data_IF_716542903040
#
_entry.id   IF_716542903040
#
_cell.length_a   1.000
_cell.length_b   1.000
_cell.length_c   1.000
_cell.angle_alpha   90.00
_cell.angle_beta   90.00
_cell.angle_gamma   90.00
#
_symmetry.space_group_name_H-M   'P 1'
#
loop_
_entity.id
_entity.type
_entity.pdbx_description
1 polymer ?
2 water ?
#
# COMPACT_ATOMS: atom_id res chain seq x y z
N UNK A 12 9.63 -36.79 14.22
CA UNK A 12 10.13 -36.61 12.82
C UNK A 12 9.41 -35.42 12.12
N UNK A 13 10.21 -34.38 11.89
CA UNK A 13 10.00 -33.42 10.83
C UNK A 13 11.39 -32.96 10.44
N UNK A 14 11.68 -33.06 9.15
CA UNK A 14 12.92 -32.54 8.60
C UNK A 14 12.59 -31.85 7.26
N UNK A 15 13.16 -30.66 7.06
CA UNK A 15 13.04 -29.95 5.81
C UNK A 15 14.41 -29.43 5.36
N UNK A 16 14.75 -29.69 4.12
CA UNK A 16 15.88 -29.02 3.47
C UNK A 16 15.35 -28.06 2.40
N UNK A 17 15.72 -26.79 2.51
CA UNK A 17 15.20 -25.74 1.60
C UNK A 17 16.32 -24.72 1.31
N UNK A 18 16.30 -24.07 0.16
CA UNK A 18 17.27 -23.04 -0.09
C UNK A 18 16.90 -21.89 0.80
N UNK A 19 17.93 -21.16 1.23
CA UNK A 19 17.73 -20.06 2.16
C UNK A 19 16.93 -18.93 1.49
N UNK A 20 17.21 -18.67 0.24
CA UNK A 20 16.49 -17.68 -0.54
C UNK A 20 14.97 -17.96 -0.60
N UNK A 21 14.59 -19.24 -0.78
CA UNK A 21 13.16 -19.65 -0.77
C UNK A 21 12.49 -19.40 0.57
N UNK A 22 13.14 -19.87 1.66
CA UNK A 22 12.61 -19.68 2.97
C UNK A 22 12.46 -18.21 3.27
N UNK A 23 13.49 -17.44 3.00
CA UNK A 23 13.46 -15.98 3.20
C UNK A 23 12.31 -15.29 2.45
N UNK A 24 12.19 -15.61 1.16
CA UNK A 24 11.13 -15.09 0.29
C UNK A 24 9.71 -15.41 0.83
N UNK A 25 9.47 -16.66 1.22
CA UNK A 25 8.12 -17.03 1.73
C UNK A 25 7.77 -16.46 3.11
N UNK A 26 8.76 -16.38 4.00
CA UNK A 26 8.58 -15.71 5.28
C UNK A 26 8.25 -14.23 5.07
N UNK A 27 9.05 -13.56 4.22
CA UNK A 27 8.86 -12.16 3.92
C UNK A 27 7.49 -11.88 3.34
N UNK A 28 7.09 -12.73 2.42
CA UNK A 28 5.79 -12.57 1.78
C UNK A 28 4.63 -12.65 2.73
N UNK A 29 4.67 -13.61 3.63
CA UNK A 29 3.65 -13.80 4.67
C UNK A 29 3.64 -12.78 5.79
N UNK A 30 4.75 -12.07 5.98
CA UNK A 30 5.00 -11.33 7.19
C UNK A 30 4.03 -10.19 7.46
N UNK A 31 3.45 -9.57 6.43
CA UNK A 31 2.60 -8.42 6.67
C UNK A 31 1.12 -8.79 6.95
N UNK A 32 0.84 -10.07 7.01
CA UNK A 32 -0.46 -10.58 7.43
C UNK A 32 -0.43 -10.95 8.95
N UNK A 33 0.71 -10.83 9.61
CA UNK A 33 0.77 -11.14 11.06
C UNK A 33 -0.03 -10.12 11.88
N UNK A 34 -0.63 -10.58 13.00
CA UNK A 34 -1.24 -9.66 13.98
C UNK A 34 -0.18 -9.02 14.87
N UNK A 35 -0.52 -7.96 15.58
CA UNK A 35 0.38 -7.39 16.61
C UNK A 35 0.45 -8.28 17.89
N UNK A 36 1.62 -8.34 18.53
CA UNK A 36 1.78 -8.82 19.93
C UNK A 36 0.53 -9.05 20.81
N UNK A 37 -0.45 -8.15 20.70
CA UNK A 37 -1.64 -8.20 21.54
C UNK A 37 -2.82 -8.66 20.71
N UNK A 38 -3.77 -9.33 21.38
CA UNK A 38 -4.87 -10.02 20.73
C UNK A 38 -4.28 -11.20 19.97
N UNK A 39 -4.22 -12.33 20.66
CA UNK A 39 -3.65 -13.55 20.13
C UNK A 39 -2.17 -13.31 19.74
N UNK A 40 -1.27 -13.40 20.72
CA UNK A 40 0.16 -13.56 20.49
C UNK A 40 0.46 -14.69 19.49
N UNK A 41 -0.36 -15.71 19.51
CA UNK A 41 -0.35 -16.77 18.53
C UNK A 41 -0.44 -16.27 17.09
N UNK A 42 -1.31 -15.26 16.86
CA UNK A 42 -1.44 -14.65 15.55
C UNK A 42 -0.33 -13.66 15.19
N UNK A 43 0.58 -13.39 16.12
CA UNK A 43 1.78 -12.63 15.83
C UNK A 43 2.90 -13.58 15.42
N UNK A 44 2.57 -14.89 15.31
CA UNK A 44 3.48 -15.89 14.80
C UNK A 44 3.08 -16.50 13.46
N UNK A 45 4.07 -17.13 12.79
CA UNK A 45 3.84 -17.91 11.58
C UNK A 45 3.43 -19.32 11.93
N UNK A 46 2.42 -19.81 11.26
CA UNK A 46 2.16 -21.25 11.24
C UNK A 46 3.14 -21.93 10.28
N UNK A 47 3.90 -22.92 10.78
CA UNK A 47 4.67 -23.84 9.93
C UNK A 47 3.91 -25.15 9.97
N UNK A 48 3.56 -25.67 8.81
CA UNK A 48 2.89 -26.94 8.70
C UNK A 48 3.56 -27.83 7.66
N UNK A 49 3.93 -29.03 8.08
CA UNK A 49 4.48 -30.05 7.21
C UNK A 49 3.53 -31.25 7.25
N UNK A 50 3.02 -31.64 6.08
CA UNK A 50 2.07 -32.76 5.95
C UNK A 50 2.20 -33.36 4.53
N UNK A 51 2.41 -34.67 4.45
CA UNK A 51 2.34 -35.35 3.15
C UNK A 51 3.26 -34.64 2.16
N UNK A 52 4.49 -34.37 2.57
CA UNK A 52 5.50 -33.88 1.63
C UNK A 52 5.25 -32.48 1.10
N UNK A 53 4.42 -31.73 1.82
CA UNK A 53 4.15 -30.33 1.59
C UNK A 53 4.52 -29.54 2.86
N UNK A 54 5.11 -28.37 2.66
CA UNK A 54 5.52 -27.48 3.72
C UNK A 54 4.85 -26.16 3.41
N UNK A 55 3.98 -25.72 4.30
CA UNK A 55 3.30 -24.40 4.23
C UNK A 55 3.73 -23.50 5.40
N UNK A 56 3.91 -22.23 5.07
CA UNK A 56 4.04 -21.16 6.07
C UNK A 56 2.81 -20.24 5.94
N UNK A 57 2.11 -20.01 7.06
CA UNK A 57 0.90 -19.15 7.08
C UNK A 57 1.00 -17.99 8.09
N UNK A 58 0.25 -16.95 7.81
CA UNK A 58 0.09 -15.86 8.79
C UNK A 58 -1.32 -15.30 8.61
N UNK A 59 -1.93 -14.88 9.71
CA UNK A 59 -3.19 -14.19 9.64
C UNK A 59 -3.37 -13.29 10.84
N UNK A 60 -4.15 -12.26 10.64
CA UNK A 60 -4.74 -11.48 11.72
C UNK A 60 -6.25 -11.58 11.75
N UNK A 61 -6.81 -12.59 11.12
CA UNK A 61 -8.26 -12.81 11.04
C UNK A 61 -9.00 -11.93 10.02
N UNK A 62 -8.35 -10.90 9.48
CA UNK A 62 -8.92 -10.14 8.36
C UNK A 62 -8.17 -10.47 7.06
N UNK A 63 -6.83 -10.56 7.13
CA UNK A 63 -5.99 -11.03 6.01
C UNK A 63 -5.35 -12.39 6.42
N UNK A 64 -5.33 -13.35 5.50
CA UNK A 64 -4.67 -14.64 5.69
C UNK A 64 -3.81 -14.97 4.50
N UNK A 65 -2.63 -15.52 4.75
CA UNK A 65 -1.71 -15.88 3.69
C UNK A 65 -1.29 -17.30 3.92
N UNK A 66 -1.37 -18.11 2.86
CA UNK A 66 -0.90 -19.50 2.89
C UNK A 66 0.12 -19.60 1.75
N UNK A 67 1.40 -19.73 2.13
CA UNK A 67 2.52 -19.81 1.23
C UNK A 67 3.02 -21.26 1.16
N UNK A 68 3.06 -21.80 -0.04
CA UNK A 68 3.63 -23.11 -0.26
C UNK A 68 5.16 -22.94 -0.47
N UNK A 69 5.95 -23.63 0.37
CA UNK A 69 7.39 -23.53 0.34
C UNK A 69 7.92 -24.65 -0.58
N UNK A 70 8.68 -24.25 -1.57
CA UNK A 70 9.30 -25.22 -2.49
C UNK A 70 10.63 -25.68 -1.92
N UNK A 71 10.61 -26.82 -1.23
CA UNK A 71 11.80 -27.41 -0.60
C UNK A 71 12.34 -28.58 -1.40
N UNK A 72 13.57 -28.96 -1.09
CA UNK A 72 14.25 -30.05 -1.73
C UNK A 72 13.93 -31.37 -1.06
N UNK A 73 13.83 -31.36 0.27
CA UNK A 73 13.53 -32.53 1.08
C UNK A 73 12.51 -32.12 2.14
N UNK A 74 11.45 -32.90 2.27
CA UNK A 74 10.43 -32.69 3.28
C UNK A 74 10.01 -34.06 3.79
N UNK A 75 10.31 -34.36 5.04
CA UNK A 75 9.82 -35.58 5.66
C UNK A 75 9.15 -35.27 6.99
N UNK A 76 8.30 -36.20 7.42
CA UNK A 76 7.55 -36.08 8.65
C UNK A 76 6.30 -35.23 8.59
N UNK A 77 5.78 -34.93 9.78
CA UNK A 77 4.54 -34.21 9.95
C UNK A 77 4.69 -33.32 11.17
N UNK A 78 4.34 -32.05 11.03
CA UNK A 78 4.33 -31.13 12.17
C UNK A 78 3.36 -29.97 11.86
N UNK A 79 2.84 -29.33 12.91
CA UNK A 79 2.01 -28.11 12.77
C UNK A 79 2.28 -27.32 14.06
N UNK A 80 2.88 -26.15 13.95
CA UNK A 80 3.26 -25.35 15.14
C UNK A 80 3.38 -23.90 14.72
N UNK A 81 3.50 -23.02 15.71
CA UNK A 81 3.63 -21.60 15.44
C UNK A 81 5.00 -21.17 15.99
N UNK A 82 5.65 -20.29 15.26
CA UNK A 82 6.88 -19.66 15.73
C UNK A 82 6.77 -18.12 15.74
N UNK A 83 7.47 -17.46 16.67
CA UNK A 83 7.26 -16.02 16.83
C UNK A 83 7.68 -15.26 15.58
N UNK A 84 6.86 -14.31 15.15
CA UNK A 84 7.02 -13.68 13.85
C UNK A 84 8.24 -12.78 13.73
N UNK A 85 8.41 -11.98 14.79
CA UNK A 85 9.50 -11.01 14.93
C UNK A 85 10.95 -11.75 14.60
N UNK A 86 11.21 -12.66 15.55
CA UNK A 86 12.46 -13.40 15.58
C UNK A 86 12.76 -14.18 14.29
N UNK A 87 11.75 -14.87 13.73
CA UNK A 87 11.89 -15.68 12.51
C UNK A 87 12.17 -14.81 11.31
N UNK A 88 11.50 -13.65 11.23
CA UNK A 88 11.79 -12.69 10.20
C UNK A 88 13.23 -12.19 10.26
N UNK A 89 13.67 -11.75 11.43
CA UNK A 89 15.07 -11.30 11.62
C UNK A 89 16.09 -12.40 11.31
N UNK A 90 15.74 -13.62 11.74
CA UNK A 90 16.62 -14.73 11.61
C UNK A 90 16.88 -15.10 10.16
N UNK A 91 15.81 -15.19 9.37
CA UNK A 91 15.97 -15.68 7.99
C UNK A 91 16.78 -14.75 7.14
N UNK A 92 16.71 -13.45 7.45
CA UNK A 92 17.48 -12.44 6.71
C UNK A 92 18.98 -12.50 6.96
N UNK A 93 19.42 -13.24 7.98
CA UNK A 93 20.85 -13.38 8.25
C UNK A 93 21.44 -14.81 8.15
N UNK A 94 20.62 -15.81 7.79
CA UNK A 94 21.15 -17.16 7.59
C UNK A 94 22.24 -17.04 6.51
N UNK A 95 23.44 -17.56 6.78
CA UNK A 95 24.57 -17.27 5.92
C UNK A 95 24.79 -18.17 4.69
N UNK A 96 24.15 -19.35 4.64
CA UNK A 96 24.46 -20.35 3.59
C UNK A 96 23.31 -20.48 2.56
N UNK A 97 23.63 -20.98 1.35
CA UNK A 97 22.64 -21.20 0.25
C UNK A 97 21.52 -22.16 0.69
N UNK A 98 21.82 -23.08 1.63
CA UNK A 98 20.88 -24.09 2.10
C UNK A 98 20.63 -23.93 3.59
N UNK A 99 19.38 -24.20 3.95
CA UNK A 99 18.89 -24.17 5.32
C UNK A 99 18.19 -25.49 5.61
N UNK A 100 18.45 -26.04 6.81
CA UNK A 100 17.87 -27.28 7.27
C UNK A 100 16.99 -26.98 8.52
N UNK A 101 15.76 -27.45 8.52
CA UNK A 101 14.83 -27.29 9.62
C UNK A 101 14.50 -28.65 10.24
N UNK A 102 14.42 -28.68 11.56
CA UNK A 102 14.06 -29.92 12.23
C UNK A 102 13.54 -29.54 13.59
N UNK A 103 13.09 -30.54 14.33
CA UNK A 103 12.64 -30.38 15.70
C UNK A 103 13.58 -31.12 16.67
N UNK A 104 13.87 -30.49 17.81
CA UNK A 104 14.63 -31.13 18.89
C UNK A 104 13.89 -30.65 20.11
N UNK A 105 13.34 -31.56 20.89
CA UNK A 105 12.47 -31.19 22.00
C UNK A 105 11.29 -30.40 21.46
N UNK A 106 10.96 -29.28 22.12
CA UNK A 106 9.86 -28.35 21.74
C UNK A 106 10.39 -27.15 20.92
N UNK A 107 11.57 -27.31 20.35
CA UNK A 107 12.24 -26.23 19.62
C UNK A 107 12.27 -26.55 18.14
N UNK A 108 12.11 -25.52 17.30
CA UNK A 108 12.48 -25.57 15.90
C UNK A 108 13.99 -25.30 15.81
N UNK A 109 14.71 -26.20 15.16
CA UNK A 109 16.14 -26.06 14.96
C UNK A 109 16.34 -25.66 13.50
N UNK A 110 17.01 -24.53 13.30
CA UNK A 110 17.22 -23.94 11.95
C UNK A 110 18.73 -23.85 11.77
N UNK A 111 19.26 -24.64 10.82
CA UNK A 111 20.68 -24.82 10.59
C UNK A 111 21.03 -24.37 9.20
N UNK A 112 22.01 -23.48 9.16
CA UNK A 112 22.47 -22.98 7.91
C UNK A 112 23.92 -22.65 8.00
N UNK A 113 24.74 -23.41 7.32
CA UNK A 113 26.15 -23.16 7.34
C UNK A 113 26.72 -23.23 8.74
N UNK A 114 27.36 -22.12 9.14
CA UNK A 114 27.97 -21.90 10.44
C UNK A 114 26.99 -21.71 11.62
N UNK A 115 25.73 -21.44 11.33
CA UNK A 115 24.77 -20.97 12.32
C UNK A 115 23.72 -22.01 12.67
N UNK A 116 23.32 -22.07 13.93
CA UNK A 116 22.18 -22.86 14.35
C UNK A 116 21.37 -21.98 15.34
N UNK A 117 20.12 -21.74 14.96
CA UNK A 117 19.09 -21.11 15.77
C UNK A 117 18.19 -22.24 16.33
N UNK A 118 17.81 -22.11 17.61
CA UNK A 118 16.85 -23.01 18.23
C UNK A 118 15.75 -22.11 18.77
N UNK A 119 14.56 -22.18 18.16
CA UNK A 119 13.49 -21.23 18.44
C UNK A 119 12.34 -22.02 19.09
N UNK A 120 11.92 -21.60 20.29
CA UNK A 120 10.80 -22.21 20.98
C UNK A 120 9.46 -22.10 20.16
N UNK A 121 8.80 -23.22 20.00
CA UNK A 121 7.55 -23.23 19.24
C UNK A 121 6.37 -22.97 20.14
N UNK A 122 5.28 -22.53 19.55
CA UNK A 122 3.95 -22.38 20.20
C UNK A 122 2.90 -23.33 19.57
N UNK A 123 1.82 -23.61 20.31
CA UNK A 123 0.76 -24.49 19.84
C UNK A 123 0.04 -23.92 18.69
N UNK A 124 -0.34 -24.77 17.75
CA UNK A 124 -1.07 -24.26 16.58
C UNK A 124 -2.56 -24.59 16.66
N UNK A 125 -3.01 -25.21 17.74
CA UNK A 125 -4.38 -25.66 17.77
C UNK A 125 -5.40 -24.56 17.71
N UNK A 126 -5.02 -23.31 17.94
CA UNK A 126 -5.94 -22.18 17.76
C UNK A 126 -5.61 -21.31 16.57
N UNK A 127 -4.62 -21.74 15.77
CA UNK A 127 -4.35 -21.08 14.53
C UNK A 127 -5.31 -21.61 13.45
N UNK A 128 -6.10 -20.74 12.88
CA UNK A 128 -7.16 -21.18 11.98
C UNK A 128 -6.71 -21.62 10.57
N UNK A 129 -7.55 -22.42 9.91
CA UNK A 129 -7.35 -22.75 8.48
C UNK A 129 -7.58 -21.50 7.63
N UNK A 130 -6.68 -21.25 6.68
CA UNK A 130 -6.83 -20.12 5.77
C UNK A 130 -7.38 -20.65 4.44
N UNK A 131 -8.56 -20.20 4.07
CA UNK A 131 -9.18 -20.70 2.84
C UNK A 131 -9.53 -19.57 1.87
N UNK A 132 -9.48 -19.89 0.56
CA UNK A 132 -9.65 -18.86 -0.45
C UNK A 132 -11.10 -18.40 -0.60
N UNK A 133 -11.27 -17.31 -1.33
CA UNK A 133 -12.58 -16.84 -1.69
C UNK A 133 -13.27 -17.91 -2.54
N UNK A 134 -14.59 -17.86 -2.56
CA UNK A 134 -15.42 -18.75 -3.34
C UNK A 134 -15.44 -18.22 -4.75
N UNK A 135 -16.21 -18.91 -5.60
CA UNK A 135 -16.46 -18.44 -6.97
C UNK A 135 -17.12 -17.08 -6.92
N UNK A 136 -16.77 -16.25 -7.87
CA UNK A 136 -17.40 -14.95 -7.98
C UNK A 136 -16.94 -14.24 -9.22
N UNK A 137 -16.25 -13.14 -9.05
CA UNK A 137 -15.73 -12.32 -10.16
C UNK A 137 -14.23 -12.55 -10.11
N UNK A 138 -13.63 -12.81 -11.27
CA UNK A 138 -12.20 -13.06 -11.34
C UNK A 138 -11.53 -12.38 -12.55
N UNK A 139 -10.27 -11.98 -12.36
CA UNK A 139 -9.45 -11.44 -13.45
C UNK A 139 -7.97 -11.65 -13.19
N UNK A 140 -7.20 -11.69 -14.26
CA UNK A 140 -5.75 -11.66 -14.14
C UNK A 140 -5.26 -10.23 -14.37
N UNK A 141 -4.20 -9.83 -13.65
CA UNK A 141 -3.55 -8.56 -13.98
C UNK A 141 -2.02 -8.66 -13.96
N UNK A 142 -1.38 -7.89 -14.84
CA UNK A 142 0.08 -7.81 -14.89
C UNK A 142 0.57 -7.36 -13.49
N UNK A 143 1.53 -8.09 -12.94
CA UNK A 143 1.97 -7.90 -11.58
C UNK A 143 2.54 -6.50 -11.36
N UNK A 144 3.45 -6.10 -12.27
CA UNK A 144 4.11 -4.79 -12.24
C UNK A 144 3.10 -3.64 -12.37
N UNK A 145 2.11 -3.81 -13.24
CA UNK A 145 1.07 -2.79 -13.40
C UNK A 145 0.28 -2.58 -12.12
N UNK A 146 -0.15 -3.67 -11.51
CA UNK A 146 -0.94 -3.56 -10.29
C UNK A 146 -0.10 -2.97 -9.14
N UNK A 147 1.17 -3.37 -9.06
CA UNK A 147 2.09 -2.79 -8.06
C UNK A 147 2.17 -1.28 -8.17
N UNK A 148 2.39 -0.81 -9.38
CA UNK A 148 2.42 0.62 -9.71
C UNK A 148 1.13 1.36 -9.35
N UNK A 149 0.00 0.79 -9.72
CA UNK A 149 -1.27 1.37 -9.36
C UNK A 149 -1.40 1.47 -7.84
N UNK A 150 -1.01 0.44 -7.10
CA UNK A 150 -1.20 0.47 -5.64
C UNK A 150 -0.32 1.57 -5.03
N UNK A 151 0.92 1.61 -5.46
CA UNK A 151 1.90 2.56 -4.95
C UNK A 151 1.49 4.04 -5.27
N UNK A 152 0.77 4.23 -6.38
CA UNK A 152 0.35 5.58 -6.77
C UNK A 152 -0.82 6.08 -5.95
N UNK A 153 -1.51 5.21 -5.19
CA UNK A 153 -2.64 5.65 -4.39
C UNK A 153 -2.55 5.43 -2.88
N UNK A 154 -1.83 4.39 -2.43
CA UNK A 154 -1.98 3.91 -1.05
C UNK A 154 -1.60 4.95 0.00
N UNK A 155 -0.69 5.84 -0.32
CA UNK A 155 -0.32 6.94 0.58
C UNK A 155 -1.43 7.88 1.01
N UNK A 156 -2.51 7.95 0.23
CA UNK A 156 -3.57 8.91 0.51
C UNK A 156 -4.65 8.29 1.46
N UNK A 157 -4.57 6.99 1.74
CA UNK A 157 -5.51 6.36 2.67
C UNK A 157 -5.37 6.90 4.06
N UNK A 158 -6.51 7.05 4.75
CA UNK A 158 -6.53 7.37 6.18
C UNK A 158 -5.73 6.32 6.96
N UNK A 159 -4.88 6.80 7.85
CA UNK A 159 -4.08 5.90 8.70
C UNK A 159 -4.82 5.55 10.00
N UNK A 160 -5.84 6.34 10.33
CA UNK A 160 -6.68 6.11 11.50
C UNK A 160 -7.65 4.97 11.19
N UNK A 161 -7.38 3.83 11.82
CA UNK A 161 -8.22 2.62 11.76
C UNK A 161 -9.67 2.81 12.20
N UNK A 162 -9.94 3.78 13.06
CA UNK A 162 -11.31 4.13 13.35
C UNK A 162 -12.10 4.66 12.15
N UNK A 163 -11.42 5.26 11.19
CA UNK A 163 -12.08 5.74 10.00
C UNK A 163 -12.15 4.57 9.05
N UNK A 164 -13.08 3.65 9.34
CA UNK A 164 -13.16 2.35 8.66
C UNK A 164 -13.34 2.50 7.16
N UNK A 165 -14.09 3.52 6.74
CA UNK A 165 -14.46 3.69 5.34
C UNK A 165 -13.39 4.35 4.49
N UNK A 166 -12.37 4.94 5.14
CA UNK A 166 -11.21 5.56 4.49
C UNK A 166 -9.85 4.86 4.75
N UNK A 167 -9.82 3.94 5.70
CA UNK A 167 -8.64 3.20 6.10
C UNK A 167 -8.44 2.00 5.15
N UNK A 168 -8.14 2.32 3.90
CA UNK A 168 -8.06 1.29 2.87
C UNK A 168 -8.06 1.87 1.47
N UNK A 169 -8.13 0.96 0.51
CA UNK A 169 -8.17 1.31 -0.89
C UNK A 169 -9.38 0.66 -1.51
N UNK A 170 -10.08 1.46 -2.30
CA UNK A 170 -11.32 1.07 -2.93
C UNK A 170 -11.00 0.60 -4.35
N UNK A 171 -11.53 -0.57 -4.70
CA UNK A 171 -11.33 -1.15 -6.02
C UNK A 171 -12.63 -1.06 -6.79
N UNK A 172 -12.57 -0.54 -8.02
CA UNK A 172 -13.69 -0.55 -8.95
C UNK A 172 -13.33 -1.23 -10.23
N UNK A 173 -14.03 -2.31 -10.53
CA UNK A 173 -13.87 -3.01 -11.80
C UNK A 173 -15.03 -2.74 -12.76
N UNK A 174 -14.64 -2.46 -14.01
CA UNK A 174 -15.55 -2.48 -15.14
C UNK A 174 -14.94 -3.36 -16.22
N UNK A 175 -15.69 -3.55 -17.29
CA UNK A 175 -15.22 -4.23 -18.49
C UNK A 175 -13.82 -3.68 -18.82
N UNK A 176 -12.86 -4.59 -18.89
CA UNK A 176 -11.49 -4.25 -19.25
C UNK A 176 -10.96 -2.96 -18.57
N UNK A 177 -11.20 -2.83 -17.22
CA UNK A 177 -10.83 -1.57 -16.52
C UNK A 177 -10.80 -1.77 -15.01
N UNK A 178 -9.73 -1.29 -14.38
CA UNK A 178 -9.59 -1.28 -12.94
C UNK A 178 -9.19 0.11 -12.50
N UNK A 179 -9.87 0.57 -11.46
CA UNK A 179 -9.56 1.82 -10.81
C UNK A 179 -9.40 1.56 -9.35
N UNK A 180 -8.36 2.16 -8.78
CA UNK A 180 -8.12 2.17 -7.38
C UNK A 180 -8.22 3.58 -6.85
N UNK A 181 -8.83 3.72 -5.67
CA UNK A 181 -9.03 5.03 -5.05
C UNK A 181 -8.70 4.96 -3.58
N UNK A 182 -8.05 5.99 -3.07
CA UNK A 182 -7.80 6.10 -1.65
C UNK A 182 -7.91 7.53 -1.25
N UNK A 183 -8.39 7.76 -0.03
CA UNK A 183 -8.58 9.10 0.49
C UNK A 183 -8.56 9.09 2.01
N UNK A 184 -8.26 10.25 2.60
CA UNK A 184 -8.28 10.42 4.01
C UNK A 184 -9.18 11.58 4.43
N UNK A 185 -10.02 12.03 3.50
CA UNK A 185 -10.91 13.17 3.78
C UNK A 185 -10.31 14.53 3.48
N UNK A 186 -8.99 14.62 3.45
CA UNK A 186 -8.31 15.87 3.09
C UNK A 186 -7.78 15.80 1.66
N UNK A 187 -7.42 14.61 1.22
CA UNK A 187 -6.86 14.42 -0.11
C UNK A 187 -7.23 13.03 -0.61
N UNK A 188 -7.04 12.82 -1.91
CA UNK A 188 -7.48 11.64 -2.59
C UNK A 188 -6.53 11.34 -3.73
N UNK A 189 -6.28 10.08 -3.93
CA UNK A 189 -5.48 9.57 -5.05
C UNK A 189 -6.31 8.60 -5.84
N UNK A 190 -6.21 8.68 -7.17
CA UNK A 190 -6.93 7.79 -8.03
C UNK A 190 -6.03 7.30 -9.17
N UNK A 191 -6.10 5.99 -9.45
CA UNK A 191 -5.34 5.37 -10.53
C UNK A 191 -6.30 4.46 -11.31
N UNK A 192 -6.21 4.49 -12.63
CA UNK A 192 -7.07 3.67 -13.48
C UNK A 192 -6.26 3.14 -14.67
N UNK A 193 -6.43 1.85 -14.98
CA UNK A 193 -5.71 1.26 -16.11
C UNK A 193 -6.60 0.25 -16.81
N UNK A 194 -6.38 0.15 -18.10
CA UNK A 194 -6.98 -0.87 -18.90
C UNK A 194 -6.35 -2.20 -18.53
N UNK A 195 -7.22 -3.19 -18.33
CA UNK A 195 -6.81 -4.56 -18.04
C UNK A 195 -7.76 -5.46 -18.83
N UNK A 196 -7.61 -6.78 -18.69
CA UNK A 196 -8.60 -7.73 -19.17
C UNK A 196 -9.49 -8.13 -17.98
N UNK A 197 -10.77 -7.74 -18.07
CA UNK A 197 -11.80 -8.06 -17.06
C UNK A 197 -13.21 -8.06 -17.63
N UNK A 198 -13.96 -9.12 -17.30
CA UNK A 198 -15.30 -9.31 -17.83
C UNK A 198 -16.37 -8.53 -17.05
N UNK A 199 -16.39 -8.63 -15.72
CA UNK A 199 -17.59 -8.18 -14.96
C UNK A 199 -17.36 -6.96 -14.10
N UNK A 200 -18.44 -6.28 -13.77
CA UNK A 200 -18.38 -5.17 -12.85
C UNK A 200 -18.47 -5.58 -11.43
N UNK A 201 -17.77 -4.82 -10.59
CA UNK A 201 -17.67 -5.10 -9.16
C UNK A 201 -16.94 -3.98 -8.47
N UNK A 202 -17.16 -3.85 -7.17
CA UNK A 202 -16.37 -2.93 -6.33
C UNK A 202 -16.35 -3.42 -4.88
N UNK A 203 -15.28 -3.06 -4.16
CA UNK A 203 -15.09 -3.47 -2.78
C UNK A 203 -13.99 -2.59 -2.13
N UNK A 204 -14.03 -2.51 -0.81
CA UNK A 204 -13.00 -1.81 -0.04
C UNK A 204 -12.13 -2.84 0.69
N UNK A 205 -10.82 -2.76 0.49
CA UNK A 205 -9.89 -3.53 1.30
C UNK A 205 -9.19 -2.58 2.25
N UNK A 206 -8.96 -3.06 3.48
CA UNK A 206 -8.35 -2.28 4.57
C UNK A 206 -6.92 -1.90 4.20
N UNK A 207 -6.39 -0.89 4.89
CA UNK A 207 -5.03 -0.48 4.64
C UNK A 207 -4.06 -1.60 4.99
N UNK A 208 -4.31 -2.30 6.11
CA UNK A 208 -3.48 -3.44 6.50
C UNK A 208 -3.49 -4.56 5.41
N UNK A 209 -4.65 -4.83 4.83
CA UNK A 209 -4.77 -5.82 3.77
C UNK A 209 -3.96 -5.39 2.54
N UNK A 210 -4.06 -4.12 2.21
CA UNK A 210 -3.37 -3.51 1.07
C UNK A 210 -1.86 -3.47 1.14
N UNK A 211 -1.33 -3.30 2.35
CA UNK A 211 0.09 -3.41 2.61
C UNK A 211 0.61 -4.86 2.40
N UNK A 212 -0.25 -5.83 2.68
CA UNK A 212 0.11 -7.20 2.38
C UNK A 212 0.04 -7.39 0.86
N UNK A 213 -0.94 -6.80 0.19
CA UNK A 213 -1.03 -6.89 -1.28
C UNK A 213 0.29 -6.40 -1.89
N UNK A 214 0.73 -5.23 -1.42
CA UNK A 214 1.94 -4.61 -1.90
C UNK A 214 3.15 -5.51 -1.63
N UNK A 215 3.16 -6.11 -0.44
CA UNK A 215 4.24 -6.99 -0.03
C UNK A 215 4.35 -8.19 -0.97
N UNK A 216 3.19 -8.75 -1.28
CA UNK A 216 3.10 -9.87 -2.23
C UNK A 216 3.69 -9.48 -3.62
N UNK A 217 3.22 -8.37 -4.13
CA UNK A 217 3.59 -7.88 -5.46
C UNK A 217 5.08 -7.54 -5.53
N UNK A 218 5.60 -6.92 -4.46
CA UNK A 218 7.01 -6.58 -4.41
C UNK A 218 7.86 -7.82 -4.29
N UNK A 219 7.29 -8.97 -3.93
CA UNK A 219 8.09 -10.18 -3.74
C UNK A 219 7.72 -11.36 -4.60
N UNK A 220 7.00 -11.14 -5.69
CA UNK A 220 6.81 -12.19 -6.67
C UNK A 220 7.54 -11.85 -7.99
N UNK A 221 8.10 -12.87 -8.63
CA UNK A 221 8.72 -12.68 -9.91
C UNK A 221 7.75 -13.10 -11.02
N UNK A 222 6.53 -13.47 -10.66
CA UNK A 222 5.65 -13.96 -11.70
C UNK A 222 4.93 -12.83 -12.46
N UNK A 223 4.78 -13.00 -13.79
CA UNK A 223 4.36 -11.91 -14.72
C UNK A 223 2.95 -11.35 -14.49
N UNK A 224 2.03 -12.22 -14.09
CA UNK A 224 0.68 -11.81 -13.76
C UNK A 224 0.21 -12.45 -12.47
N UNK A 225 -0.82 -11.88 -11.87
CA UNK A 225 -1.44 -12.44 -10.65
C UNK A 225 -2.97 -12.52 -10.84
N UNK A 226 -3.62 -13.37 -10.05
CA UNK A 226 -5.07 -13.55 -10.13
C UNK A 226 -5.79 -12.96 -8.93
N UNK A 227 -6.92 -12.31 -9.20
CA UNK A 227 -7.78 -11.71 -8.17
C UNK A 227 -9.15 -12.31 -8.30
N UNK A 228 -9.75 -12.72 -7.21
CA UNK A 228 -11.13 -13.24 -7.19
C UNK A 228 -11.91 -12.63 -6.03
N UNK A 229 -13.13 -12.21 -6.33
CA UNK A 229 -13.98 -11.58 -5.36
C UNK A 229 -15.29 -12.35 -5.28
N UNK A 230 -15.69 -12.74 -4.07
CA UNK A 230 -16.94 -13.54 -3.90
C UNK A 230 -18.08 -12.82 -3.20
N UNK A 231 -17.95 -11.52 -3.00
CA UNK A 231 -18.97 -10.75 -2.27
C UNK A 231 -18.57 -10.52 -0.83
N UNK A 232 -17.68 -11.35 -0.29
CA UNK A 232 -17.26 -11.21 1.10
C UNK A 232 -15.77 -11.16 1.26
N UNK A 233 -15.05 -11.90 0.40
CA UNK A 233 -13.62 -11.98 0.44
C UNK A 233 -13.01 -11.85 -0.93
N UNK A 234 -11.78 -11.37 -0.95
CA UNK A 234 -10.98 -11.24 -2.16
C UNK A 234 -9.70 -12.11 -1.93
N UNK A 235 -9.45 -13.01 -2.87
CA UNK A 235 -8.22 -13.76 -2.95
C UNK A 235 -7.34 -13.10 -3.98
N UNK A 236 -6.07 -12.93 -3.63
CA UNK A 236 -5.02 -12.54 -4.54
C UNK A 236 -4.02 -13.69 -4.53
N UNK A 237 -3.86 -14.33 -5.68
CA UNK A 237 -3.12 -15.59 -5.79
C UNK A 237 -1.97 -15.46 -6.78
N UNK A 238 -0.82 -16.01 -6.39
CA UNK A 238 0.25 -16.35 -7.32
C UNK A 238 0.33 -17.89 -7.36
N UNK A 239 1.32 -18.40 -8.09
CA UNK A 239 1.67 -19.80 -8.17
C UNK A 239 1.70 -20.51 -6.81
N UNK A 240 2.37 -19.88 -5.84
CA UNK A 240 2.82 -20.50 -4.58
C UNK A 240 2.17 -19.88 -3.33
N UNK A 241 1.45 -18.77 -3.51
CA UNK A 241 0.98 -17.93 -2.42
C UNK A 241 -0.49 -17.56 -2.60
N UNK A 242 -1.32 -18.00 -1.64
CA UNK A 242 -2.72 -17.58 -1.58
C UNK A 242 -2.89 -16.56 -0.48
N UNK A 243 -3.38 -15.38 -0.88
CA UNK A 243 -3.72 -14.34 0.07
C UNK A 243 -5.22 -14.10 -0.02
N UNK A 244 -5.90 -14.08 1.13
CA UNK A 244 -7.34 -13.88 1.18
C UNK A 244 -7.62 -12.80 2.19
N UNK A 245 -8.47 -11.88 1.80
CA UNK A 245 -8.76 -10.71 2.64
C UNK A 245 -10.24 -10.52 2.75
N UNK A 246 -10.75 -10.34 3.97
CA UNK A 246 -12.17 -9.97 4.13
C UNK A 246 -12.35 -8.53 3.77
N UNK A 247 -13.41 -8.29 3.01
CA UNK A 247 -13.73 -6.98 2.47
C UNK A 247 -14.17 -6.03 3.60
N UNK A 248 -13.92 -4.73 3.51
CA UNK A 248 -14.37 -3.89 4.61
C UNK A 248 -15.91 -3.70 4.61
N UNK A 249 -16.54 -3.89 5.76
CA UNK A 249 -17.97 -3.69 5.88
C UNK A 249 -18.31 -2.20 6.10
N UNK A 250 -18.01 -1.39 5.10
CA UNK A 250 -18.24 0.01 5.20
C UNK A 250 -18.42 0.50 3.80
N UNK A 251 -19.13 1.61 3.66
CA UNK A 251 -19.37 2.21 2.37
C UNK A 251 -18.33 3.29 2.07
N UNK A 252 -17.57 3.09 1.01
CA UNK A 252 -16.54 4.07 0.64
C UNK A 252 -17.31 5.34 0.17
N UNK A 253 -16.88 6.55 0.56
CA UNK A 253 -17.57 7.81 0.17
C UNK A 253 -17.74 7.96 -1.32
N UNK A 254 -18.75 8.74 -1.71
CA UNK A 254 -18.98 9.09 -3.10
C UNK A 254 -17.97 10.14 -3.53
N UNK A 255 -16.76 9.67 -3.78
CA UNK A 255 -15.58 10.51 -3.94
C UNK A 255 -15.69 11.40 -5.19
N UNK A 256 -16.45 10.95 -6.19
CA UNK A 256 -16.60 11.69 -7.43
C UNK A 256 -17.12 13.14 -7.20
N UNK A 257 -17.83 13.36 -6.10
CA UNK A 257 -18.28 14.72 -5.79
C UNK A 257 -17.17 15.69 -5.41
N UNK A 258 -15.98 15.22 -5.08
CA UNK A 258 -14.88 16.15 -4.85
C UNK A 258 -13.95 16.31 -6.05
N UNK A 259 -14.21 15.55 -7.11
CA UNK A 259 -13.43 15.68 -8.33
C UNK A 259 -14.16 16.71 -9.21
N UNK A 260 -13.64 17.93 -9.30
CA UNK A 260 -14.33 18.94 -10.12
C UNK A 260 -14.42 18.59 -11.59
N UNK A 261 -15.48 19.05 -12.25
CA UNK A 261 -15.68 18.73 -13.66
C UNK A 261 -15.12 19.81 -14.58
N UNK A 262 -14.90 21.01 -14.05
CA UNK A 262 -14.27 22.06 -14.82
C UNK A 262 -13.30 22.81 -13.93
N UNK A 263 -12.51 23.70 -14.56
CA UNK A 263 -11.47 24.53 -13.90
C UNK A 263 -11.74 26.00 -14.21
N UNK A 264 -11.38 26.94 -13.32
CA UNK A 264 -11.32 28.35 -13.71
C UNK A 264 -9.87 28.80 -13.91
N UNK A 265 -8.93 28.10 -13.27
CA UNK A 265 -7.50 28.36 -13.30
C UNK A 265 -6.73 27.03 -13.50
N UNK A 266 -5.79 27.03 -14.44
CA UNK A 266 -4.88 25.91 -14.64
C UNK A 266 -3.44 26.40 -14.63
N UNK A 267 -2.58 25.73 -13.87
CA UNK A 267 -1.18 26.06 -13.77
C UNK A 267 -0.35 24.85 -14.21
N UNK A 268 0.57 25.07 -15.14
CA UNK A 268 1.54 24.05 -15.50
C UNK A 268 2.86 24.49 -14.91
N UNK A 269 3.50 23.57 -14.21
CA UNK A 269 4.68 23.90 -13.43
C UNK A 269 5.55 22.65 -13.33
N UNK A 270 6.88 22.85 -13.30
CA UNK A 270 7.85 21.77 -13.12
C UNK A 270 7.63 21.07 -11.77
N UNK A 271 7.62 19.74 -11.77
CA UNK A 271 7.48 18.99 -10.53
C UNK A 271 8.67 19.23 -9.56
N UNK A 272 9.89 19.17 -10.07
CA UNK A 272 11.10 19.54 -9.30
C UNK A 272 11.04 20.98 -8.76
N UNK A 273 10.64 21.92 -9.60
CA UNK A 273 10.51 23.38 -9.27
C UNK A 273 9.55 23.66 -8.11
N UNK A 274 8.37 23.07 -8.20
CA UNK A 274 7.41 23.18 -7.12
C UNK A 274 7.83 22.44 -5.86
N UNK A 275 8.36 21.22 -5.99
CA UNK A 275 8.89 20.47 -4.83
C UNK A 275 9.94 21.30 -4.08
N UNK A 276 10.84 21.93 -4.82
CA UNK A 276 11.87 22.74 -4.19
C UNK A 276 11.29 23.98 -3.52
N UNK A 277 10.30 24.59 -4.14
CA UNK A 277 9.61 25.76 -3.58
C UNK A 277 8.87 25.37 -2.33
N UNK A 278 8.15 24.23 -2.38
CA UNK A 278 7.47 23.73 -1.18
C UNK A 278 8.44 23.48 -0.02
N UNK A 279 9.58 22.88 -0.32
CA UNK A 279 10.61 22.70 0.71
C UNK A 279 11.07 24.03 1.37
N UNK A 280 11.25 25.06 0.55
CA UNK A 280 11.66 26.38 1.06
C UNK A 280 10.59 26.97 2.01
N UNK A 281 9.32 26.91 1.63
CA UNK A 281 8.30 27.54 2.45
C UNK A 281 8.00 26.72 3.69
N UNK A 282 8.27 25.42 3.65
CA UNK A 282 8.11 24.55 4.81
C UNK A 282 9.07 24.85 5.91
N UNK A 283 10.17 25.51 5.59
CA UNK A 283 11.04 26.00 6.64
C UNK A 283 10.22 26.82 7.65
N UNK A 284 9.27 27.64 7.15
CA UNK A 284 8.41 28.46 8.01
C UNK A 284 7.10 27.74 8.35
N UNK A 285 6.51 27.03 7.37
CA UNK A 285 5.23 26.37 7.60
C UNK A 285 5.27 25.30 8.71
N UNK A 286 6.40 24.58 8.80
CA UNK A 286 6.56 23.51 9.79
C UNK A 286 6.64 24.01 11.19
N UNK A 287 6.90 25.31 11.34
CA UNK A 287 6.93 25.92 12.65
C UNK A 287 5.56 26.01 13.32
N UNK A 288 4.47 26.06 12.57
CA UNK A 288 3.16 26.03 13.19
C UNK A 288 1.98 26.21 12.28
N UNK A 289 2.10 27.11 11.31
CA UNK A 289 0.95 27.41 10.44
C UNK A 289 0.53 26.19 9.63
N UNK A 290 1.49 25.35 9.25
CA UNK A 290 1.23 24.18 8.36
C UNK A 290 0.40 24.60 7.16
N UNK A 291 0.77 25.74 6.59
CA UNK A 291 -0.01 26.36 5.53
C UNK A 291 0.87 27.05 4.51
N UNK A 292 0.54 26.92 3.22
CA UNK A 292 1.12 27.71 2.18
C UNK A 292 -0.05 28.34 1.41
N UNK A 293 0.04 29.65 1.21
CA UNK A 293 -0.85 30.42 0.33
C UNK A 293 -0.20 30.55 -1.04
N UNK A 294 -0.95 30.13 -2.06
CA UNK A 294 -0.59 30.30 -3.45
C UNK A 294 -1.30 31.55 -3.94
N UNK A 295 -0.50 32.47 -4.48
CA UNK A 295 -0.97 33.67 -5.18
C UNK A 295 -0.59 33.44 -6.64
N UNK A 296 -1.60 33.02 -7.38
CA UNK A 296 -1.44 32.69 -8.77
C UNK A 296 -1.76 33.91 -9.65
N UNK A 297 -0.79 34.31 -10.45
CA UNK A 297 -0.86 35.45 -11.33
C UNK A 297 -0.54 34.94 -12.72
N UNK A 298 -0.42 35.86 -13.67
CA UNK A 298 -0.44 35.46 -15.06
C UNK A 298 0.73 34.56 -15.47
N UNK A 299 1.92 34.87 -14.97
CA UNK A 299 3.18 34.18 -15.36
C UNK A 299 3.94 33.51 -14.20
N UNK A 300 3.50 33.78 -12.98
CA UNK A 300 4.18 33.31 -11.79
C UNK A 300 3.15 32.97 -10.75
N UNK A 301 3.60 32.20 -9.78
CA UNK A 301 2.83 31.85 -8.64
C UNK A 301 3.75 32.14 -7.46
N UNK A 302 3.28 32.90 -6.47
CA UNK A 302 4.04 33.12 -5.24
C UNK A 302 3.52 32.18 -4.16
N UNK A 303 4.43 31.53 -3.44
CA UNK A 303 4.07 30.67 -2.33
C UNK A 303 4.46 31.42 -1.06
N UNK A 304 3.52 31.53 -0.12
CA UNK A 304 3.72 32.35 1.04
C UNK A 304 3.41 31.54 2.29
N UNK A 305 4.33 31.56 3.25
CA UNK A 305 4.04 31.00 4.59
C UNK A 305 4.49 31.96 5.70
N UNK A 306 3.72 32.00 6.79
CA UNK A 306 4.02 32.91 7.87
C UNK A 306 3.91 32.18 9.18
N UNK A 307 4.83 32.50 10.06
CA UNK A 307 4.80 32.07 11.43
C UNK A 307 4.85 33.32 12.27
N UNK A 308 3.88 33.48 13.19
CA UNK A 308 3.83 34.65 14.03
C UNK A 308 5.21 34.95 14.62
N UNK A 309 5.86 33.90 15.13
CA UNK A 309 6.99 34.13 16.09
C UNK A 309 8.33 34.03 15.41
N UNK A 310 8.38 33.37 14.27
CA UNK A 310 9.66 33.14 13.62
C UNK A 310 9.89 33.97 12.37
N UNK A 311 8.84 34.21 11.59
CA UNK A 311 9.01 34.97 10.37
C UNK A 311 8.05 34.57 9.29
N UNK A 312 8.42 34.97 8.06
CA UNK A 312 7.65 34.79 6.83
C UNK A 312 8.63 34.33 5.72
N UNK A 313 8.08 33.66 4.72
CA UNK A 313 8.78 33.34 3.50
C UNK A 313 7.84 33.58 2.34
N UNK A 314 8.39 34.12 1.25
CA UNK A 314 7.70 34.24 0.00
C UNK A 314 8.64 33.69 -1.05
N UNK A 315 8.15 32.76 -1.83
CA UNK A 315 8.90 32.20 -2.94
C UNK A 315 8.11 32.33 -4.24
N UNK A 316 8.75 32.84 -5.28
CA UNK A 316 8.07 33.11 -6.54
C UNK A 316 8.56 32.17 -7.61
N UNK A 317 7.66 31.40 -8.23
CA UNK A 317 8.07 30.44 -9.26
C UNK A 317 7.37 30.69 -10.58
N UNK A 318 8.10 30.43 -11.67
CA UNK A 318 7.58 30.60 -13.04
C UNK A 318 6.63 29.50 -13.40
N UNK A 319 5.49 29.86 -14.01
CA UNK A 319 4.45 28.88 -14.32
C UNK A 319 3.86 29.28 -15.64
N UNK A 320 3.23 28.32 -16.33
CA UNK A 320 2.30 28.63 -17.37
C UNK A 320 0.90 28.50 -16.81
N UNK A 321 0.11 29.59 -16.89
CA UNK A 321 -1.21 29.67 -16.26
C UNK A 321 -2.32 30.13 -17.28
N UNK A 322 -3.41 29.38 -17.32
CA UNK A 322 -4.62 29.71 -18.09
C UNK A 322 -5.72 30.10 -17.08
N UNK A 323 -6.58 31.05 -17.44
CA UNK A 323 -7.76 31.36 -16.66
C UNK A 323 -7.52 32.45 -15.65
N UNK A 324 -8.21 32.37 -14.54
CA UNK A 324 -8.27 33.44 -13.56
C UNK A 324 -7.09 33.45 -12.57
N UNK A 325 -6.66 34.65 -12.16
CA UNK A 325 -5.76 34.78 -11.01
C UNK A 325 -6.51 34.28 -9.79
N UNK A 326 -5.79 33.71 -8.85
CA UNK A 326 -6.38 33.05 -7.68
C UNK A 326 -5.42 33.11 -6.50
N UNK A 327 -5.97 33.38 -5.31
CA UNK A 327 -5.27 33.22 -4.06
C UNK A 327 -5.98 32.06 -3.32
N UNK A 328 -5.21 31.05 -2.91
CA UNK A 328 -5.75 29.79 -2.36
C UNK A 328 -4.72 29.09 -1.46
N UNK A 329 -5.14 28.54 -0.31
CA UNK A 329 -4.18 27.95 0.67
C UNK A 329 -4.35 26.44 0.81
N UNK A 330 -3.21 25.78 1.04
CA UNK A 330 -3.15 24.32 1.30
C UNK A 330 -2.20 23.94 2.42
N UNK A 331 -2.41 22.76 3.00
CA UNK A 331 -1.35 22.08 3.73
C UNK A 331 -0.28 21.68 2.72
N UNK A 332 0.95 22.21 2.88
CA UNK A 332 2.00 21.94 1.90
C UNK A 332 2.48 20.48 1.86
N UNK A 333 2.42 19.79 3.01
CA UNK A 333 2.82 18.39 3.07
C UNK A 333 1.94 17.57 2.11
N UNK A 334 0.66 17.91 2.05
CA UNK A 334 -0.25 17.16 1.16
C UNK A 334 0.08 17.37 -0.31
N UNK A 335 0.62 18.55 -0.66
CA UNK A 335 0.97 18.82 -2.06
C UNK A 335 2.25 18.09 -2.32
N UNK A 336 3.22 18.19 -1.40
CA UNK A 336 4.45 17.48 -1.55
C UNK A 336 4.28 15.93 -1.68
N UNK A 337 3.42 15.32 -0.89
CA UNK A 337 3.11 13.88 -1.03
C UNK A 337 2.72 13.49 -2.44
N UNK A 338 1.84 14.25 -3.07
CA UNK A 338 1.44 14.04 -4.47
C UNK A 338 2.65 14.03 -5.43
N UNK A 339 3.51 15.03 -5.31
CA UNK A 339 4.61 15.21 -6.24
C UNK A 339 5.59 14.08 -6.21
N UNK A 340 5.83 13.56 -5.01
CA UNK A 340 6.62 12.35 -4.82
C UNK A 340 6.13 11.20 -5.68
N UNK A 341 4.82 11.11 -5.91
CA UNK A 341 4.26 9.98 -6.62
C UNK A 341 4.01 10.18 -8.10
N UNK A 342 4.25 11.39 -8.59
CA UNK A 342 4.16 11.67 -10.01
C UNK A 342 5.54 11.52 -10.63
N UNK A 343 5.57 10.95 -11.82
CA UNK A 343 6.83 10.64 -12.48
C UNK A 343 7.18 11.59 -13.62
N UNK A 344 6.22 12.32 -14.15
CA UNK A 344 6.50 13.31 -15.19
C UNK A 344 7.25 14.54 -14.65
N UNK A 345 7.98 15.21 -15.52
CA UNK A 345 8.77 16.39 -15.16
C UNK A 345 7.90 17.60 -14.91
N UNK A 346 6.73 17.62 -15.56
CA UNK A 346 5.75 18.67 -15.43
C UNK A 346 4.44 18.12 -14.90
N UNK A 347 3.77 18.95 -14.13
CA UNK A 347 2.46 18.62 -13.58
C UNK A 347 1.49 19.78 -13.85
N UNK A 348 0.19 19.47 -13.78
CA UNK A 348 -0.83 20.50 -13.77
C UNK A 348 -1.53 20.59 -12.43
N UNK A 349 -1.83 21.81 -12.05
CA UNK A 349 -2.67 22.12 -10.92
C UNK A 349 -3.89 22.86 -11.44
N UNK A 350 -5.09 22.36 -11.10
CA UNK A 350 -6.37 22.84 -11.65
C UNK A 350 -7.25 23.28 -10.48
N UNK A 351 -7.80 24.48 -10.56
CA UNK A 351 -8.51 25.11 -9.48
C UNK A 351 -9.83 25.68 -9.96
N UNK A 352 -10.76 25.85 -9.01
CA UNK A 352 -12.03 26.53 -9.27
C UNK A 352 -11.99 27.83 -8.45
N UNK A 353 -12.02 27.70 -7.13
CA UNK A 353 -12.22 28.79 -6.16
C UNK A 353 -11.31 28.53 -4.96
N UNK A 354 -11.19 29.53 -4.10
CA UNK A 354 -10.38 29.42 -2.87
C UNK A 354 -10.96 28.35 -1.94
N UNK A 355 -12.22 28.00 -2.13
CA UNK A 355 -12.94 27.05 -1.28
C UNK A 355 -13.18 25.68 -1.92
N UNK A 356 -12.63 25.46 -3.12
CA UNK A 356 -12.87 24.24 -3.87
C UNK A 356 -11.62 23.36 -3.92
N UNK A 357 -11.79 22.03 -4.10
CA UNK A 357 -10.63 21.16 -4.23
C UNK A 357 -9.73 21.59 -5.39
N UNK A 358 -8.48 21.20 -5.30
CA UNK A 358 -7.54 21.32 -6.41
C UNK A 358 -7.27 19.93 -6.96
N UNK A 359 -7.28 19.80 -8.27
CA UNK A 359 -6.85 18.59 -8.93
C UNK A 359 -5.43 18.76 -9.42
N UNK A 360 -4.57 17.84 -9.02
CA UNK A 360 -3.23 17.72 -9.53
C UNK A 360 -3.05 16.46 -10.39
N UNK A 361 -2.47 16.65 -11.56
CA UNK A 361 -2.18 15.51 -12.41
C UNK A 361 -0.87 15.64 -13.16
N UNK A 362 -0.31 14.52 -13.62
CA UNK A 362 0.83 14.61 -14.53
C UNK A 362 0.40 15.23 -15.83
N UNK A 363 1.31 15.95 -16.50
CA UNK A 363 0.99 16.61 -17.73
C UNK A 363 0.86 15.58 -18.81
N UNK A 364 -0.29 15.59 -19.46
CA UNK A 364 -0.57 14.79 -20.66
C UNK A 364 -0.53 13.28 -20.45
N UNK A 365 -0.85 12.85 -19.25
CA UNK A 365 -0.85 11.43 -18.89
C UNK A 365 -2.17 11.22 -18.26
N UNK A 366 -2.95 10.33 -18.84
CA UNK A 366 -4.25 10.00 -18.30
C UNK A 366 -4.07 8.81 -17.33
N UNK A 367 -5.08 8.62 -16.52
CA UNK A 367 -5.16 7.44 -15.69
C UNK A 367 -4.79 7.65 -14.24
N UNK A 368 -4.18 8.80 -13.94
CA UNK A 368 -3.70 9.15 -12.60
C UNK A 368 -4.08 10.55 -12.20
N UNK A 369 -4.72 10.71 -11.03
CA UNK A 369 -5.06 12.05 -10.57
C UNK A 369 -5.20 12.12 -9.05
N UNK A 370 -4.94 13.32 -8.56
CA UNK A 370 -4.88 13.61 -7.13
C UNK A 370 -5.73 14.79 -6.83
N UNK A 371 -6.42 14.77 -5.69
CA UNK A 371 -7.25 15.90 -5.22
C UNK A 371 -6.71 16.29 -3.83
N UNK A 372 -6.51 17.60 -3.62
CA UNK A 372 -6.19 18.16 -2.31
C UNK A 372 -7.23 19.25 -1.99
N UNK A 373 -7.80 19.20 -0.79
CA UNK A 373 -8.78 20.18 -0.35
C UNK A 373 -7.98 21.36 0.20
N UNK A 374 -8.48 22.59 0.02
CA UNK A 374 -7.79 23.74 0.51
C UNK A 374 -8.06 24.01 1.96
N UNK A 375 -7.28 24.91 2.54
CA UNK A 375 -7.48 25.33 3.92
C UNK A 375 -7.89 26.80 3.93
N UNK A 376 -8.52 27.21 5.01
CA UNK A 376 -9.04 28.57 5.14
C UNK A 376 -7.91 29.58 5.06
N UNK A 377 -8.15 30.68 4.35
CA UNK A 377 -7.15 31.73 4.20
C UNK A 377 -6.98 32.50 5.53
N UNK A 378 -5.73 32.81 5.89
CA UNK A 378 -5.44 33.63 7.08
C UNK A 378 -5.65 35.11 6.71
#
# INVERSE_FOLDING_TARGET
MGSDKIHHHHHHMKVTVTTLELKDKITIASKALAKKSVKPILAGFLFEVKDGNFYICATDLETGVKATVNAAEISGEARFVVPGDVIQKMVKVLPDEITELSLEGDALVISSGSTVFRITTMPADEFPEITPAESGITFEVDTSLLEEMVEKVIFAAAKDEFMRNLNGVFWELHKNLLRLVASDGFRLALAEEQIENEEEASFLLSLKSMKEVQNVLDNTTEPTITVRYDGRRVSLSTNDVETVMRVVDAEFPDYKRVIPETFKTKVVVSRKELRESLKRVMVIASKGSESVKFEIEENVMRLVSKSPDYGEVVDEVEVQKEGEDLVIAFNPKFIEDVLKHIETEEIEMNFVDSTSPCQINPLDISGYLYIVMPIRLA
#
